data_IF_131948882587
#
_entry.id   IF_131948882587
#
_cell.length_a   1.000
_cell.length_b   1.000
_cell.length_c   1.000
_cell.angle_alpha   90.00
_cell.angle_beta   90.00
_cell.angle_gamma   90.00
#
_symmetry.space_group_name_H-M   'P 1'
#
loop_
_entity.id
_entity.type
_entity.pdbx_description
1 polymer ?
#
# COMPACT_ATOMS: atom_id res chain seq x y z
N UNK A 1 -30.75 9.52 17.91
CA UNK A 1 -30.81 8.32 18.66
C UNK A 1 -30.17 7.31 17.06
N UNK A 2 -29.40 6.28 18.24
CA UNK A 2 -29.09 4.82 17.26
C UNK A 2 -29.83 4.05 16.90
N UNK A 3 -30.59 3.50 16.36
CA UNK A 3 -31.52 2.70 16.30
C UNK A 3 -31.38 1.28 15.65
N UNK A 4 -30.49 1.36 15.36
CA UNK A 4 -29.67 -0.17 14.65
C UNK A 4 -28.56 -0.05 14.27
N UNK A 5 -27.21 -0.94 14.35
CA UNK A 5 -26.16 -1.36 13.49
C UNK A 5 -26.64 -2.46 12.32
N UNK A 6 -26.21 -1.44 11.30
CA UNK A 6 -26.20 -2.72 10.02
C UNK A 6 -25.80 -4.11 10.22
N UNK A 7 -26.12 -4.88 9.87
CA UNK A 7 -25.26 -6.09 9.54
C UNK A 7 -23.82 -6.19 8.43
N UNK A 8 -23.04 -6.76 9.21
CA UNK A 8 -21.42 -6.11 8.88
C UNK A 8 -20.79 -5.22 9.45
N UNK A 9 -21.48 -4.78 9.95
CA UNK A 9 -20.55 -3.51 10.81
C UNK A 9 -20.13 -3.92 12.57
N UNK A 10 -19.24 -3.80 12.80
CA UNK A 10 -18.29 -4.06 13.83
C UNK A 10 -18.67 -2.81 15.13
N UNK A 11 -18.68 -3.07 15.82
CA UNK A 11 -18.50 -1.94 17.00
C UNK A 11 -17.49 -2.16 18.08
N UNK A 12 -15.94 -1.22 17.68
CA UNK A 12 -14.92 -0.92 17.74
C UNK A 12 -15.18 -0.30 19.34
N UNK A 13 -15.79 0.55 20.04
CA UNK A 13 -15.54 1.30 21.06
C UNK A 13 -17.34 1.79 21.17
N UNK A 14 -17.60 1.62 22.76
CA UNK A 14 -18.63 1.76 23.37
C UNK A 14 -18.37 2.81 24.35
N UNK A 15 -19.58 3.98 24.70
CA UNK A 15 -19.67 4.58 25.50
C UNK A 15 -20.86 4.15 26.48
N UNK A 16 -20.61 4.74 28.28
CA UNK A 16 -21.75 4.66 28.52
C UNK A 16 -22.21 5.81 29.30
N UNK A 17 -23.92 5.80 28.79
CA UNK A 17 -24.24 7.63 29.34
C UNK A 17 -24.59 7.08 30.64
N UNK A 18 -25.35 8.84 31.28
CA UNK A 18 -25.68 8.48 32.51
C UNK A 18 -26.77 7.75 32.96
N UNK A 19 -26.83 6.93 32.43
CA UNK A 19 -28.34 6.29 32.68
C UNK A 19 -27.95 4.59 32.06
N UNK A 20 -26.59 4.32 32.31
CA UNK A 20 -25.41 3.12 32.37
C UNK A 20 -26.25 2.53 31.24
N UNK A 21 -26.60 3.05 30.46
CA UNK A 21 -26.67 2.33 28.82
C UNK A 21 -25.16 2.46 28.31
N UNK A 22 -25.53 1.25 27.15
CA UNK A 22 -23.93 0.95 26.82
C UNK A 22 -24.30 1.47 25.19
N UNK A 23 -23.75 2.32 24.68
CA UNK A 23 -24.00 2.91 23.26
C UNK A 23 -23.01 2.89 22.42
N UNK A 24 -22.75 2.44 20.81
CA UNK A 24 -21.60 2.33 20.38
C UNK A 24 -20.89 4.12 19.72
N UNK A 25 -19.56 4.04 20.53
CA UNK A 25 -19.00 5.46 20.29
C UNK A 25 -18.13 5.48 18.70
N UNK A 26 -17.75 4.07 18.45
CA UNK A 26 -17.01 4.09 16.88
C UNK A 26 -17.40 2.90 16.49
N UNK A 27 -17.88 2.57 14.88
CA UNK A 27 -18.58 1.67 14.20
C UNK A 27 -17.81 1.20 12.42
N UNK A 28 -17.24 0.70 12.75
CA UNK A 28 -16.67 0.16 11.86
C UNK A 28 -17.20 -0.45 10.24
N UNK A 29 -17.22 -0.86 8.91
CA UNK A 29 -17.38 -1.55 8.29
C UNK A 29 -16.86 -1.14 6.87
N UNK A 30 -16.92 -3.02 6.47
CA UNK A 30 -16.23 -2.95 5.23
C UNK A 30 -17.20 -2.87 4.12
N UNK A 31 -17.30 -2.15 2.92
CA UNK A 31 -18.19 -1.88 2.16
C UNK A 31 -17.52 -1.66 0.33
N UNK A 32 -17.87 -2.79 -0.16
CA UNK A 32 -17.49 -3.28 -1.24
C UNK A 32 -15.47 -3.17 -1.19
N UNK A 33 -14.59 -2.64 -2.08
CA UNK A 33 -13.37 -2.83 -1.41
C UNK A 33 -12.70 -1.58 -0.48
N UNK A 34 -13.55 -1.16 -0.25
CA UNK A 34 -13.46 0.02 0.90
C UNK A 34 -13.25 -0.30 1.91
N UNK A 35 -12.98 0.50 3.00
CA UNK A 35 -13.25 0.58 4.78
C UNK A 35 -14.38 2.05 5.18
N UNK A 36 -14.92 1.97 5.88
CA UNK A 36 -15.81 3.17 6.33
C UNK A 36 -15.75 2.91 7.96
N UNK A 37 -15.37 4.39 8.97
CA UNK A 37 -15.46 4.53 10.20
C UNK A 37 -16.82 5.44 10.24
N UNK A 38 -17.47 5.12 11.05
CA UNK A 38 -18.59 6.15 12.07
C UNK A 38 -17.86 6.63 13.48
N UNK A 39 -17.84 7.58 13.57
CA UNK A 39 -17.71 8.22 14.96
C UNK A 39 -18.95 8.68 15.54
N UNK A 40 -19.63 8.46 16.50
CA UNK A 40 -20.80 8.76 17.05
C UNK A 40 -21.15 9.76 18.64
N UNK A 41 -20.13 9.89 18.70
CA UNK A 41 -19.68 10.84 19.80
C UNK A 41 -18.64 12.16 19.19
N UNK A 42 -19.63 13.58 19.54
CA UNK A 42 -19.61 14.29 19.38
C UNK A 42 -18.27 15.30 20.12
N UNK A 43 -18.04 14.99 21.25
CA UNK A 43 -17.02 15.85 21.98
C UNK A 43 -15.78 14.99 22.28
N UNK A 44 -15.22 14.40 21.75
CA UNK A 44 -13.96 13.73 21.28
C UNK A 44 -12.29 15.01 21.73
N UNK A 45 -13.18 15.81 20.99
CA UNK A 45 -11.92 17.15 21.16
C UNK A 45 -12.11 17.51 22.35
N UNK A 46 -12.87 17.92 23.40
CA UNK A 46 -12.74 17.91 24.72
C UNK A 46 -11.76 17.24 25.12
N UNK A 47 -11.56 15.95 25.26
CA UNK A 47 -10.45 15.12 25.89
C UNK A 47 -8.93 15.36 25.22
N UNK A 48 -9.01 15.96 23.72
CA UNK A 48 -7.50 16.31 23.36
C UNK A 48 -6.98 17.90 24.23
N UNK A 49 -8.10 18.58 24.71
CA UNK A 49 -8.03 19.85 24.91
C UNK A 49 -7.31 19.75 26.97
N UNK A 50 -8.12 18.94 27.38
CA UNK A 50 -7.38 18.44 28.63
C UNK A 50 -6.04 18.28 29.55
N UNK A 51 -4.99 17.92 28.53
CA UNK A 51 -3.77 17.22 29.18
C UNK A 51 -3.13 17.24 28.12
N UNK A 52 -1.44 17.32 27.92
CA UNK A 52 -0.99 16.51 26.58
C UNK A 52 -1.00 15.38 26.36
N UNK A 53 -1.07 14.73 27.65
CA UNK A 53 -1.31 13.03 27.63
C UNK A 53 -2.15 12.81 26.34
N UNK A 54 -3.59 13.23 26.98
CA UNK A 54 -4.90 12.99 26.50
C UNK A 54 -4.82 13.23 24.63
N UNK A 55 -3.90 14.61 24.73
CA UNK A 55 -3.81 15.15 23.04
C UNK A 55 -2.94 14.10 22.24
N UNK A 56 -2.04 14.00 23.01
CA UNK A 56 -1.64 12.32 21.99
C UNK A 56 -1.88 11.32 21.39
N UNK A 57 -2.82 11.11 23.00
CA UNK A 57 -3.61 9.27 22.65
C UNK A 57 -4.87 9.74 21.72
N UNK A 58 -5.42 11.05 21.45
CA UNK A 58 -6.14 11.09 20.48
C UNK A 58 -6.03 11.31 19.02
N UNK A 59 -4.56 12.38 19.22
CA UNK A 59 -4.07 12.12 18.29
C UNK A 59 -3.57 11.09 17.40
N UNK A 60 -3.30 9.87 18.13
CA UNK A 60 -2.67 8.67 18.06
C UNK A 60 -4.14 8.12 17.28
N UNK A 61 -5.01 8.00 18.38
CA UNK A 61 -6.24 7.12 17.81
C UNK A 61 -6.75 7.69 16.46
N UNK A 62 -6.55 9.09 16.00
CA UNK A 62 -6.82 9.04 14.99
C UNK A 62 -5.81 8.99 13.41
N UNK A 63 -5.03 8.98 13.48
CA UNK A 63 -3.42 8.35 12.94
C UNK A 63 -3.58 6.97 12.68
N UNK A 64 -3.96 6.14 13.96
CA UNK A 64 -4.25 4.60 13.66
C UNK A 64 -5.54 4.40 13.14
N UNK A 65 -6.65 5.08 12.90
CA UNK A 65 -7.77 5.01 12.26
C UNK A 65 -7.78 5.37 10.93
N UNK A 66 -7.52 6.57 10.75
CA UNK A 66 -6.99 6.99 8.87
C UNK A 66 -6.27 5.76 8.17
N UNK A 67 -4.73 5.02 9.21
CA UNK A 67 -3.63 4.31 8.70
C UNK A 67 -5.07 2.61 8.19
N UNK A 68 -6.13 2.59 9.03
CA UNK A 68 -6.63 1.50 9.00
C UNK A 68 -8.04 1.73 7.65
N UNK A 69 -8.72 2.72 7.71
CA UNK A 69 -8.93 2.77 6.45
C UNK A 69 -8.87 2.81 5.35
N UNK A 70 -7.26 3.23 5.25
CA UNK A 70 -6.46 3.46 3.41
C UNK A 70 -5.40 2.23 2.97
N UNK A 71 -5.47 1.54 4.66
CA UNK A 71 -4.95 0.00 4.74
C UNK A 71 -5.45 -1.09 3.49
N UNK A 72 -4.78 -1.56 2.36
CA UNK A 72 -5.43 -2.96 1.89
C UNK A 72 -6.53 -2.38 1.11
N UNK A 73 -6.21 -1.36 0.99
CA UNK A 73 -7.72 -0.76 0.12
C UNK A 73 -6.96 -0.76 -1.03
N UNK A 74 -7.73 -1.71 -2.59
CA UNK A 74 -6.72 -1.63 -3.51
C UNK A 74 -7.21 -0.58 -4.77
N UNK A 75 -5.71 -0.22 -4.67
CA UNK A 75 -5.03 1.10 -5.89
C UNK A 75 -5.60 0.88 -7.12
N UNK A 76 -5.81 1.45 -8.39
CA UNK A 76 -6.37 1.10 -9.40
C UNK A 76 -5.10 0.43 -10.02
N UNK A 77 -3.96 1.32 -9.74
CA UNK A 77 -2.55 0.81 -10.35
C UNK A 77 -1.85 -0.05 -9.30
N UNK A 78 -1.71 -0.79 -8.97
CA UNK A 78 -0.52 -1.62 -8.45
C UNK A 78 0.38 -2.14 -9.32
N UNK A 79 1.60 -2.37 -8.63
CA UNK A 79 3.09 -2.55 -8.98
C UNK A 79 3.25 -3.79 -8.10
N UNK A 80 3.39 -5.01 -8.14
CA UNK A 80 4.32 -6.17 -7.67
C UNK A 80 5.50 -6.45 -8.42
N UNK A 81 6.40 -7.56 -7.77
CA UNK A 81 7.57 -7.88 -7.95
C UNK A 81 8.02 -8.99 -7.25
N UNK A 82 8.24 -10.04 -8.43
CA UNK A 82 8.44 -11.34 -7.70
C UNK A 82 10.25 -11.57 -8.76
N UNK A 83 10.95 -12.02 -7.32
CA UNK A 83 12.67 -12.22 -7.85
C UNK A 83 12.30 -13.45 -8.60
N UNK A 84 12.63 -13.97 -9.95
CA UNK A 84 12.96 -15.45 -10.60
C UNK A 84 14.53 -15.34 -10.14
N UNK A 85 14.80 -16.74 -10.09
CA UNK A 85 16.59 -16.81 -10.45
C UNK A 85 16.54 -17.94 -11.67
N UNK A 86 16.51 -17.28 -13.00
CA UNK A 86 16.49 -18.21 -14.06
C UNK A 86 18.07 -18.27 -14.50
N UNK A 87 18.83 -19.31 -13.88
CA UNK A 87 20.36 -19.47 -13.97
C UNK A 87 21.30 -18.74 -13.62
N UNK A 88 22.24 -18.01 -13.95
CA UNK A 88 22.97 -16.91 -13.35
C UNK A 88 22.91 -15.83 -12.95
N UNK A 89 21.76 -15.05 -13.36
CA UNK A 89 20.96 -13.65 -13.82
C UNK A 89 20.11 -13.34 -13.19
N UNK A 90 20.39 -12.58 -11.72
CA UNK A 90 19.16 -12.80 -11.13
C UNK A 90 18.15 -11.55 -11.94
N UNK A 91 17.01 -12.13 -12.51
CA UNK A 91 15.96 -11.24 -13.21
C UNK A 91 14.43 -11.03 -12.05
N UNK A 92 14.28 -9.82 -11.97
CA UNK A 92 13.01 -9.80 -11.60
C UNK A 92 12.08 -9.26 -12.49
N UNK A 93 10.82 -9.95 -12.18
CA UNK A 93 9.38 -10.09 -12.97
C UNK A 93 8.56 -8.77 -12.37
N UNK A 94 8.16 -7.87 -12.80
CA UNK A 94 7.58 -6.53 -12.40
C UNK A 94 6.50 -7.16 -13.08
N UNK A 95 4.87 -6.78 -11.97
CA UNK A 95 3.69 -7.20 -12.37
C UNK A 95 2.73 -5.73 -11.89
N UNK A 96 2.31 -5.29 -12.82
CA UNK A 96 1.53 -4.14 -12.42
C UNK A 96 -0.23 -4.40 -12.90
N UNK A 97 -0.86 -4.10 -11.75
CA UNK A 97 -2.44 -4.26 -11.90
C UNK A 97 -2.72 -3.27 -12.34
N UNK A 98 -4.16 -3.79 -13.54
CA UNK A 98 -4.75 -2.33 -13.73
C UNK A 98 -6.47 -2.64 -13.75
N UNK A 99 -6.84 -1.70 -13.57
CA UNK A 99 -7.88 -1.93 -13.01
C UNK A 99 -9.06 -0.44 -13.69
N UNK A 100 -9.81 0.14 -14.06
CA UNK A 100 -10.54 0.70 -14.33
C UNK A 100 -11.38 1.12 -13.02
N UNK A 101 -12.29 2.76 -13.56
CA UNK A 101 -12.80 3.34 -12.46
C UNK A 101 -13.81 2.13 -11.50
N UNK A 102 -14.70 1.08 -11.89
CA UNK A 102 -15.37 0.11 -11.02
C UNK A 102 -14.17 -1.34 -10.20
N UNK A 103 -13.13 -0.74 -10.81
CA UNK A 103 -11.80 -1.26 -10.17
C UNK A 103 -12.13 -2.96 -10.77
N UNK A 104 -12.62 -2.96 -12.50
CA UNK A 104 -12.64 -4.32 -12.80
C UNK A 104 -11.48 -4.58 -13.50
N UNK A 105 -10.57 -5.45 -13.79
CA UNK A 105 -9.76 -5.35 -14.95
C UNK A 105 -9.58 -4.73 -16.13
N UNK A 106 -8.09 -3.94 -16.30
CA UNK A 106 -8.17 -3.12 -18.14
C UNK A 106 -7.64 -3.85 -18.73
N UNK A 107 -7.60 -4.21 -19.72
CA UNK A 107 -6.51 -4.56 -20.37
C UNK A 107 -6.25 -3.83 -21.85
N UNK A 108 -6.90 -2.66 -21.95
CA UNK A 108 -6.72 -1.83 -23.37
C UNK A 108 -5.95 -0.70 -22.48
N UNK A 109 -4.51 -0.71 -21.89
CA UNK A 109 -3.98 0.28 -21.36
C UNK A 109 -2.57 0.15 -21.66
N UNK A 110 -1.94 0.83 -21.68
CA UNK A 110 -0.20 1.04 -22.23
C UNK A 110 0.27 1.50 -20.84
N UNK A 111 1.21 0.52 -20.29
CA UNK A 111 2.07 0.36 -19.02
C UNK A 111 3.53 0.80 -19.10
N UNK A 112 4.14 1.89 -18.69
CA UNK A 112 5.20 2.64 -18.89
C UNK A 112 5.95 2.47 -17.75
N UNK A 113 6.74 1.75 -17.23
CA UNK A 113 7.62 1.47 -16.33
C UNK A 113 8.90 1.98 -16.16
N UNK A 114 9.33 3.13 -15.52
CA UNK A 114 10.82 3.98 -14.71
C UNK A 114 11.38 3.78 -13.79
N UNK A 115 12.31 3.18 -14.19
CA UNK A 115 13.19 2.20 -13.22
C UNK A 115 13.99 3.32 -12.91
N UNK A 116 14.26 3.94 -11.54
CA UNK A 116 15.50 4.81 -10.70
C UNK A 116 16.50 4.36 -10.23
N UNK A 117 17.73 4.09 -10.49
CA UNK A 117 18.40 4.06 -9.18
C UNK A 117 19.06 4.69 -8.04
N UNK A 118 19.81 4.67 -7.03
CA UNK A 118 20.58 5.11 -6.50
C UNK A 118 21.69 6.21 -6.96
N UNK A 119 22.25 5.60 -7.61
CA UNK A 119 23.46 6.28 -8.50
C UNK A 119 22.51 7.39 -9.42
N UNK A 120 21.58 7.32 -9.93
CA UNK A 120 20.85 8.39 -10.82
C UNK A 120 20.41 7.76 -11.90
N UNK A 121 20.76 6.25 -12.29
CA UNK A 121 20.49 5.66 -13.54
C UNK A 121 18.45 5.54 -14.21
N UNK A 122 18.67 6.14 -15.05
CA UNK A 122 17.13 5.84 -15.25
C UNK A 122 16.99 5.20 -16.79
N UNK A 123 16.10 3.94 -16.43
CA UNK A 123 15.17 2.90 -17.92
C UNK A 123 14.28 2.77 -17.57
N UNK A 124 13.91 3.37 -18.94
CA UNK A 124 12.75 2.79 -19.45
C UNK A 124 12.22 1.74 -20.05
N UNK A 125 11.17 0.66 -19.01
CA UNK A 125 10.92 -0.32 -20.03
C UNK A 125 8.84 -0.11 -20.19
N UNK A 126 8.55 -0.38 -21.30
CA UNK A 126 7.04 -0.55 -21.44
C UNK A 126 6.79 -2.61 -21.27
N UNK A 127 5.38 -2.28 -20.28
CA UNK A 127 4.79 -3.41 -19.68
C UNK A 127 3.92 -4.25 -20.86
N UNK A 128 4.18 -5.52 -20.89
CA UNK A 128 3.42 -6.13 -22.08
C UNK A 128 2.10 -6.84 -21.41
N UNK A 129 1.08 -6.98 -21.80
CA UNK A 129 -0.34 -7.53 -21.57
C UNK A 129 0.20 -8.66 -20.98
N UNK A 130 -0.65 -9.18 -19.70
CA UNK A 130 -0.09 -10.96 -19.53
C UNK A 130 -1.60 -11.74 -20.67
N UNK A 131 -0.92 -13.03 -20.94
CA UNK A 131 -1.81 -13.91 -21.68
C UNK A 131 -2.76 -14.89 -20.53
N UNK A 132 -2.11 -14.76 -19.62
CA UNK A 132 -2.75 -15.72 -18.55
C UNK A 132 -3.95 -14.70 -17.38
N UNK A 133 -3.53 -13.39 -17.42
CA UNK A 133 -4.14 -12.90 -16.47
C UNK A 133 -4.99 -11.46 -16.97
N UNK A 134 -5.67 -11.22 -16.72
CA UNK A 134 -6.73 -9.79 -17.26
C UNK A 134 -6.30 -8.79 -16.50
N UNK A 135 -6.14 -7.66 -17.07
CA UNK A 135 -5.71 -6.18 -16.29
C UNK A 135 -4.47 -6.44 -15.83
N UNK A 136 -3.56 -7.20 -16.24
CA UNK A 136 -2.06 -7.64 -15.32
C UNK A 136 -1.04 -6.91 -16.29
N UNK A 137 -0.17 -6.39 -16.99
CA UNK A 137 1.00 -5.84 -17.62
C UNK A 137 2.50 -6.67 -16.86
N UNK A 138 2.88 -7.45 -17.55
CA UNK A 138 4.64 -7.58 -17.43
C UNK A 138 5.35 -6.93 -17.62
N UNK A 139 6.89 -6.86 -17.59
CA UNK A 139 8.08 -6.18 -17.70
C UNK A 139 9.14 -7.06 -16.72
N UNK A 140 10.01 -7.75 -17.54
CA UNK A 140 11.01 -8.54 -16.94
C UNK A 140 12.21 -6.80 -16.80
N UNK A 141 13.06 -7.54 -15.76
CA UNK A 141 14.19 -6.51 -15.20
C UNK A 141 15.35 -7.30 -14.82
N UNK A 142 16.62 -6.82 -15.47
CA UNK A 142 17.96 -7.44 -14.71
C UNK A 142 18.15 -6.64 -13.82
N UNK A 143 18.45 -7.15 -12.45
CA UNK A 143 18.70 -6.35 -11.34
C UNK A 143 20.27 -6.63 -10.84
N UNK A 144 20.90 -5.43 -10.89
CA UNK A 144 21.72 -5.47 -9.95
C UNK A 144 21.63 -5.46 -8.83
N UNK A 145 22.35 -6.89 -8.27
CA UNK A 145 21.95 -7.27 -6.94
C UNK A 145 22.44 -6.19 -5.34
N UNK A 146 22.86 -5.55 -5.67
CA UNK A 146 23.75 -4.45 -4.65
C UNK A 146 23.08 -2.89 -4.51
N UNK A 147 22.34 -2.47 -5.52
CA UNK A 147 21.98 -1.06 -5.25
C UNK A 147 20.51 -1.02 -5.46
N UNK A 148 19.75 -0.20 -4.40
CA UNK A 148 18.27 0.28 -4.04
C UNK A 148 17.95 0.43 -5.46
N UNK A 149 16.52 0.79 -5.67
CA UNK A 149 16.17 0.78 -6.60
C UNK A 149 14.60 1.58 -6.64
N UNK A 150 13.89 2.40 -7.02
CA UNK A 150 12.68 3.16 -7.29
C UNK A 150 12.02 2.45 -8.64
N UNK A 151 10.53 2.23 -8.65
CA UNK A 151 10.13 1.51 -9.83
C UNK A 151 8.51 2.64 -9.80
N UNK A 152 8.88 3.50 -10.79
CA UNK A 152 7.09 4.16 -10.84
C UNK A 152 6.90 3.60 -12.09
N UNK A 153 5.82 3.06 -11.77
CA UNK A 153 4.28 2.82 -13.46
C UNK A 153 3.77 3.75 -14.03
N UNK A 154 3.12 4.56 -14.70
CA UNK A 154 2.43 5.11 -15.15
C UNK A 154 1.65 4.67 -16.36
N UNK A 155 0.43 4.41 -16.01
CA UNK A 155 -0.65 3.81 -17.36
C UNK A 155 -1.63 4.77 -18.12
N UNK A 156 -1.98 4.66 -19.09
CA UNK A 156 -2.29 5.61 -20.28
C UNK A 156 -3.48 4.38 -20.52
N UNK A 157 -4.56 5.05 -20.61
CA UNK A 157 -5.76 3.88 -21.58
C UNK A 157 -5.35 4.37 -23.18
N UNK A 158 -6.51 3.51 -23.79
CA UNK A 158 -6.67 3.16 -25.23
C UNK A 158 -6.42 4.35 -26.00
N UNK A 159 -6.98 5.83 -25.14
CA UNK A 159 -6.87 7.47 -25.74
C UNK A 159 -5.78 8.53 -25.77
N UNK A 160 -4.82 7.27 -25.01
CA UNK A 160 -3.58 7.94 -24.10
C UNK A 160 -3.78 9.25 -23.36
N UNK A 161 -5.32 9.22 -22.41
CA UNK A 161 -4.84 9.62 -20.82
C UNK A 161 -4.59 8.74 -20.37
N UNK A 162 -3.86 9.56 -19.11
CA UNK A 162 -3.15 8.92 -17.85
C UNK A 162 -4.86 8.06 -17.08
N UNK A 163 -4.06 7.43 -16.84
CA UNK A 163 -5.42 6.33 -15.99
C UNK A 163 -5.05 6.52 -14.09
N UNK A 164 -3.83 6.92 -14.08
CA UNK A 164 -3.19 6.55 -12.98
C UNK A 164 -1.96 6.05 -12.51
N UNK A 165 -1.07 5.96 -11.63
CA UNK A 165 0.23 5.53 -11.52
C UNK A 165 0.85 4.61 -10.64
N UNK A 166 1.37 3.99 -10.31
CA UNK A 166 2.02 2.81 -8.69
C UNK A 166 3.54 3.48 -8.29
N UNK A 167 4.00 3.42 -7.35
CA UNK A 167 5.36 3.20 -7.23
C UNK A 167 5.58 2.13 -6.15
N UNK A 168 7.36 1.81 -6.38
CA UNK A 168 7.36 0.39 -5.30
C UNK A 168 9.06 0.78 -5.44
N UNK A 169 9.55 0.64 -4.13
CA UNK A 169 11.15 1.15 -3.90
C UNK A 169 11.22 0.03 -3.22
N UNK A 170 12.67 -0.11 -3.52
CA UNK A 170 13.70 -1.31 -2.37
C UNK A 170 15.09 -0.51 -1.82
N UNK A 171 14.88 -0.37 -0.42
CA UNK A 171 16.27 0.28 0.14
C UNK A 171 17.35 -0.50 0.35
N UNK A 172 18.36 -0.35 0.26
CA UNK A 172 19.66 -1.04 0.66
C UNK A 172 19.36 -1.30 1.69
N UNK A 173 19.43 -3.18 2.39
CA UNK A 173 19.58 -3.54 3.42
C UNK A 173 21.03 -3.61 3.69
N UNK A 174 21.54 -2.57 4.93
CA UNK A 174 22.64 -2.35 5.45
C UNK A 174 23.45 -3.28 5.69
N UNK A 175 22.22 -4.21 6.19
CA UNK A 175 22.79 -5.76 7.06
C UNK A 175 23.93 -7.03 6.06
N UNK A 176 23.21 -6.53 4.89
CA UNK A 176 23.97 -7.84 4.10
C UNK A 176 25.69 -7.40 3.61
N UNK A 177 25.99 -5.79 3.77
CA UNK A 177 27.34 -6.07 3.56
C UNK A 177 28.64 -6.39 5.05
N UNK A 178 27.81 -5.99 6.12
CA UNK A 178 28.77 -6.22 7.67
C UNK A 178 29.04 -8.03 7.28
N UNK A 179 28.07 -8.66 7.11
CA UNK A 179 28.38 -10.22 7.01
C UNK A 179 29.66 -10.65 6.12
N UNK A 180 29.47 -10.03 4.74
CA UNK A 180 30.35 -10.49 3.72
C UNK A 180 31.73 -9.91 3.92
N UNK A 181 32.00 -9.05 5.24
CA UNK A 181 33.46 -8.65 5.74
C UNK A 181 34.14 -9.78 6.50
N UNK A 182 33.35 -10.49 7.21
CA UNK A 182 34.01 -11.19 8.09
C UNK A 182 34.28 -12.83 7.58
N UNK A 183 35.36 -12.48 6.89
CA UNK A 183 36.42 -13.58 6.19
C UNK A 183 37.17 -14.02 7.29
N UNK A 184 37.16 -15.47 7.61
CA UNK A 184 37.93 -15.61 9.07
C UNK A 184 39.36 -15.17 8.91
N UNK A 185 39.88 -14.21 9.74
CA UNK A 185 41.34 -13.76 9.76
C UNK A 185 41.94 -15.46 10.20
N UNK A 186 42.78 -16.11 9.11
CA UNK A 186 43.60 -17.14 9.14
C UNK A 186 44.79 -16.83 9.92
N UNK A 187 45.01 -16.27 11.15
CA UNK A 187 46.47 -16.04 11.86
C UNK A 187 46.69 -17.10 12.37
N UNK A 188 47.74 -18.17 12.03
CA UNK A 188 48.63 -18.83 12.30
C UNK A 188 48.34 -18.93 14.00
#
# INVERSE_FOLDING_TARGET
>A
QISAIKPGASILATVTDSEERVLPALVTQRYGEGKSAALMIGDIWRWAMKDKEQQEEVGKMWRQLLRWTVTDVPTRVEITKEERNEGAIPLTRLSVHVRDEAFEPQDDATVLLTVKDLNGSVRSLSAEPSLEQPGVFTADYLTEESNGYRIEAKVLDGTGKELGGGEIARALNPESEEFSRLGPDSVL
#
